data_IF_322568363174
#
_entry.id   IF_322568363174
#
_cell.length_a   1.000
_cell.length_b   1.000
_cell.length_c   1.000
_cell.angle_alpha   90.00
_cell.angle_beta   90.00
_cell.angle_gamma   90.00
#
_symmetry.space_group_name_H-M   'P 1'
#
loop_
_entity.id
_entity.type
_entity.pdbx_description
1 polymer ?
#
# COMPACT_ATOMS: atom_id res chain seq x y z
N UNK A 1 12.34 -18.20 -9.70
CA UNK A 1 12.42 -16.99 -8.72
C UNK A 1 13.23 -15.97 -8.11
N UNK A 2 14.70 -16.50 -8.14
CA UNK A 2 15.14 -15.49 -7.49
C UNK A 2 15.56 -14.03 -7.89
N UNK A 3 15.59 -14.23 -9.36
CA UNK A 3 15.26 -12.47 -10.11
C UNK A 3 14.42 -11.70 -9.81
N UNK A 4 13.16 -12.21 -9.59
CA UNK A 4 11.34 -12.19 -8.42
C UNK A 4 11.83 -11.48 -7.13
N UNK A 5 12.36 -12.38 -6.34
CA UNK A 5 12.72 -11.95 -4.76
C UNK A 5 13.51 -10.58 -5.00
N UNK A 6 14.39 -10.44 -5.60
CA UNK A 6 15.78 -9.15 -6.14
C UNK A 6 15.07 -8.04 -6.44
N UNK A 7 13.85 -8.39 -6.99
CA UNK A 7 12.89 -7.08 -7.70
C UNK A 7 12.16 -6.15 -6.58
N UNK A 8 11.42 -7.23 -5.29
CA UNK A 8 10.74 -6.85 -4.46
C UNK A 8 11.91 -6.65 -3.40
N UNK A 9 13.09 -6.71 -3.08
CA UNK A 9 13.80 -6.01 -1.89
C UNK A 9 13.54 -4.40 -1.87
N UNK A 10 14.16 -3.61 -3.02
CA UNK A 10 13.91 -2.36 -2.67
C UNK A 10 12.53 -1.77 -1.57
N UNK A 11 11.46 -2.55 -2.75
CA UNK A 11 10.26 -2.22 -1.71
C UNK A 11 9.82 -2.76 -0.47
N UNK A 12 9.86 -3.77 -0.08
CA UNK A 12 9.99 -4.82 1.04
C UNK A 12 11.26 -3.62 2.05
N UNK A 13 12.14 -2.91 1.33
CA UNK A 13 13.34 -2.17 2.48
C UNK A 13 12.18 -1.32 2.58
N UNK A 14 11.64 -0.54 1.50
CA UNK A 14 10.84 1.15 1.45
C UNK A 14 9.49 0.49 2.51
N UNK A 15 8.95 -0.45 2.61
CA UNK A 15 7.91 -0.31 3.42
C UNK A 15 8.18 -0.31 4.88
N UNK A 16 9.24 -1.44 5.23
CA UNK A 16 10.33 -1.29 6.34
C UNK A 16 10.18 -0.07 7.02
N UNK A 17 10.96 0.72 6.16
CA UNK A 17 11.39 1.95 6.59
C UNK A 17 10.82 2.83 6.89
N UNK A 18 9.31 3.04 5.96
CA UNK A 18 8.11 3.93 6.34
C UNK A 18 7.46 3.11 7.61
N UNK A 19 7.24 1.60 7.45
CA UNK A 19 6.95 1.46 9.04
C UNK A 19 7.68 1.80 10.00
N UNK A 20 8.94 1.99 10.26
CA UNK A 20 9.83 2.08 11.13
C UNK A 20 9.73 3.46 11.84
N UNK A 21 9.49 4.43 10.36
CA UNK A 21 9.84 5.69 10.55
C UNK A 21 8.49 6.56 11.42
N UNK A 22 7.26 5.50 11.64
CA UNK A 22 6.19 6.05 11.96
C UNK A 22 5.71 5.21 12.85
N UNK A 23 6.64 4.09 13.50
CA UNK A 23 6.53 3.10 14.84
C UNK A 23 6.33 3.99 15.69
N UNK A 24 5.25 3.79 16.85
CA UNK A 24 5.35 4.30 18.08
C UNK A 24 5.92 3.78 19.15
N UNK A 25 6.46 4.51 20.13
CA UNK A 25 6.55 3.63 21.39
C UNK A 25 5.51 2.87 22.09
N UNK A 26 6.03 2.12 22.53
CA UNK A 26 4.75 0.85 22.66
C UNK A 26 4.11 1.76 23.99
N UNK A 27 4.92 2.44 25.21
CA UNK A 27 4.37 2.95 26.27
C UNK A 27 5.03 4.24 26.84
N UNK A 28 4.48 5.56 27.16
CA UNK A 28 4.87 6.76 27.58
C UNK A 28 4.77 6.70 29.10
N UNK A 29 5.31 7.72 29.35
CA UNK A 29 4.88 8.08 31.07
C UNK A 29 4.42 9.08 31.01
N UNK A 30 3.11 9.24 31.27
CA UNK A 30 2.66 10.93 31.65
C UNK A 30 2.68 11.25 33.12
N UNK A 31 3.68 12.72 33.17
CA UNK A 31 3.79 13.50 34.40
C UNK A 31 3.36 14.58 34.79
N UNK A 32 2.65 14.34 35.98
CA UNK A 32 2.11 15.73 36.08
C UNK A 32 2.72 16.07 37.89
N UNK A 33 3.05 17.36 37.62
CA UNK A 33 3.50 18.48 39.15
C UNK A 33 1.61 18.34 39.75
N UNK A 34 1.60 17.49 40.68
CA UNK A 34 0.33 17.74 41.72
C UNK A 34 0.71 18.52 42.65
N UNK A 35 -0.48 20.12 42.45
CA UNK A 35 -1.59 20.43 43.66
C UNK A 35 -2.47 20.06 43.50
N UNK A 36 -2.09 19.41 45.00
CA UNK A 36 -2.83 18.86 46.19
C UNK A 36 -4.54 19.60 46.35
N UNK A 37 -4.11 21.12 46.89
CA UNK A 37 -5.25 22.17 46.84
C UNK A 37 -6.11 22.19 45.92
N UNK A 38 -5.54 22.39 44.81
CA UNK A 38 -5.99 22.76 43.68
C UNK A 38 -6.45 21.62 42.98
N UNK A 39 -6.23 20.20 42.71
CA UNK A 39 -7.03 18.99 42.54
C UNK A 39 -8.05 18.34 43.75
N UNK A 40 -7.82 18.63 44.99
CA UNK A 40 -8.89 18.88 45.90
C UNK A 40 -10.12 19.51 45.90
N UNK A 41 -9.70 20.84 45.51
CA UNK A 41 -10.46 22.04 44.99
C UNK A 41 -11.94 21.32 43.85
N UNK A 42 -10.97 20.74 42.90
CA UNK A 42 -11.52 20.52 41.58
C UNK A 42 -12.39 19.23 41.89
N UNK A 43 -11.84 18.10 42.63
CA UNK A 43 -12.87 17.18 43.22
C UNK A 43 -14.15 17.76 44.28
N UNK A 44 -13.79 18.39 44.96
CA UNK A 44 -14.80 18.78 45.92
C UNK A 44 -16.04 20.11 45.48
N UNK A 45 -15.28 20.47 44.21
CA UNK A 45 -16.15 22.05 43.41
C UNK A 45 -16.00 21.69 42.10
N UNK A 46 -16.26 20.69 41.38
CA UNK A 46 -15.92 21.12 39.92
C UNK A 46 -16.74 21.53 39.26
N UNK A 47 -16.01 22.56 38.82
CA UNK A 47 -16.64 23.71 37.31
C UNK A 47 -17.49 22.79 36.52
N UNK A 48 -18.38 22.72 36.79
CA UNK A 48 -19.65 22.09 35.89
C UNK A 48 -20.50 23.93 35.55
N UNK A 49 -20.51 24.22 34.43
CA UNK A 49 -21.04 25.26 33.70
C UNK A 49 -22.27 24.62 32.85
N UNK A 50 -23.57 24.33 33.56
CA UNK A 50 -25.00 23.64 33.16
C UNK A 50 -26.14 23.68 33.75
N UNK A 51 -27.07 23.81 33.35
CA UNK A 51 -28.07 24.12 33.77
C UNK A 51 -28.93 22.57 34.69
N UNK A 52 -29.62 23.37 35.67
CA UNK A 52 -31.14 22.70 36.29
C UNK A 52 -30.44 21.10 36.82
N UNK A 53 -30.05 19.69 36.12
CA UNK A 53 -29.59 18.70 36.44
C UNK A 53 -28.62 18.26 37.27
N UNK A 54 -27.47 19.05 37.16
CA UNK A 54 -25.93 18.83 37.55
C UNK A 54 -26.01 19.45 38.50
N UNK A 55 -27.08 20.57 38.96
CA UNK A 55 -26.69 20.93 40.75
C UNK A 55 -27.12 20.21 41.45
N UNK A 56 -28.56 19.08 41.15
CA UNK A 56 -28.51 18.20 41.96
C UNK A 56 -27.02 17.24 42.55
N UNK A 57 -26.48 16.90 41.23
CA UNK A 57 -25.43 16.08 41.16
C UNK A 57 -24.60 16.50 41.88
N UNK A 58 -24.32 17.93 41.45
CA UNK A 58 -23.08 18.70 42.45
C UNK A 58 -23.34 18.52 43.93
N UNK A 59 -24.80 18.91 44.48
CA UNK A 59 -25.17 18.74 46.11
C UNK A 59 -25.13 16.52 46.50
N UNK A 60 -25.22 15.93 45.32
CA UNK A 60 -25.17 14.75 45.87
C UNK A 60 -23.22 14.26 45.73
N UNK A 61 -22.60 14.93 45.12
CA UNK A 61 -20.81 14.89 44.80
C UNK A 61 -20.40 15.93 46.36
N UNK A 62 -21.25 16.76 46.79
CA UNK A 62 -20.90 17.36 47.54
C UNK A 62 -20.83 16.36 49.29
N UNK A 63 -22.12 15.73 48.94
CA UNK A 63 -23.16 15.17 50.57
C UNK A 63 -22.06 13.55 50.36
N UNK A 64 -21.40 13.26 49.04
CA UNK A 64 -20.44 12.25 49.64
C UNK A 64 -18.81 12.81 50.18
N UNK A 65 -18.45 13.99 50.01
CA UNK A 65 -17.11 13.96 50.43
C UNK A 65 -17.09 15.17 51.27
N UNK A 66 -18.23 15.57 52.14
CA UNK A 66 -18.75 16.56 53.19
C UNK A 66 -18.28 15.87 54.10
N UNK A 67 -16.94 16.43 54.84
CA UNK A 67 -16.23 15.76 55.80
C UNK A 67 -14.52 15.45 55.18
N UNK A 68 -14.42 14.97 54.03
CA UNK A 68 -13.12 14.38 53.84
C UNK A 68 -11.99 15.32 54.06
N UNK A 69 -11.03 15.32 54.84
CA UNK A 69 -10.02 15.87 55.17
C UNK A 69 -8.58 16.16 53.90
N UNK A 70 -8.10 16.68 54.21
CA UNK A 70 -6.79 16.59 52.99
C UNK A 70 -6.30 15.72 52.90
N UNK A 71 -6.11 15.02 53.90
CA UNK A 71 -5.39 13.79 54.53
C UNK A 71 -6.03 12.79 54.00
N UNK A 72 -7.12 12.64 54.21
CA UNK A 72 -7.79 11.72 53.92
C UNK A 72 -8.00 11.21 51.88
N UNK A 73 -8.25 12.24 51.52
CA UNK A 73 -8.38 12.79 50.30
C UNK A 73 -7.21 12.10 49.42
N UNK A 74 -5.96 12.45 49.89
CA UNK A 74 -4.25 12.56 49.24
C UNK A 74 -4.48 10.88 49.73
N UNK A 75 -4.93 10.34 51.00
CA UNK A 75 -4.38 8.45 51.24
C UNK A 75 -5.38 7.79 50.27
N UNK A 76 -6.52 8.10 50.55
CA UNK A 76 -7.75 7.48 48.87
C UNK A 76 -7.04 7.65 47.70
N UNK A 77 -6.29 8.99 47.18
CA UNK A 77 -6.32 8.58 46.03
C UNK A 77 -4.54 7.96 45.57
N UNK A 78 -4.30 7.94 46.47
CA UNK A 78 -2.33 7.00 46.98
C UNK A 78 -2.30 5.90 47.24
N UNK A 79 -3.68 5.13 47.48
CA UNK A 79 -3.71 3.93 48.18
C UNK A 79 -2.48 3.48 48.83
N UNK A 80 -2.50 4.34 50.22
CA UNK A 80 -1.87 4.28 51.39
C UNK A 80 -0.74 5.09 51.13
N UNK A 81 -0.48 6.40 50.64
CA UNK A 81 0.13 7.56 50.60
C UNK A 81 1.47 7.37 49.70
N UNK A 82 1.76 8.67 48.71
CA UNK A 82 3.06 8.47 47.76
C UNK A 82 4.09 8.37 48.44
N UNK A 83 4.84 7.37 46.90
CA UNK A 83 6.30 7.30 47.62
C UNK A 83 7.19 8.38 48.14
N UNK A 84 7.58 7.95 48.60
CA UNK A 84 8.75 8.35 49.13
C UNK A 84 10.33 8.37 48.10
N UNK A 85 10.94 9.30 46.95
CA UNK A 85 11.70 9.05 46.33
C UNK A 85 12.73 10.27 46.59
N UNK A 86 14.05 10.04 46.23
CA UNK A 86 15.58 10.44 46.21
C UNK A 86 16.52 10.41 45.03
N UNK A 87 17.18 11.40 45.19
CA UNK A 87 18.34 11.10 43.73
C UNK A 87 18.00 11.74 42.68
N UNK A 88 19.63 12.25 42.12
CA UNK A 88 19.41 13.00 41.13
C UNK A 88 19.02 12.86 39.72
N UNK A 89 18.75 11.53 39.62
CA UNK A 89 17.62 11.21 38.57
C UNK A 89 16.25 11.65 38.62
N UNK A 90 16.00 12.32 39.40
CA UNK A 90 14.80 13.21 39.48
C UNK A 90 14.55 14.62 39.35
N UNK A 91 16.10 15.33 38.93
CA UNK A 91 15.74 16.71 38.48
C UNK A 91 15.60 17.51 37.10
N UNK A 92 15.92 16.07 36.29
CA UNK A 92 15.31 16.51 34.87
C UNK A 92 13.49 16.53 34.87
N UNK A 93 13.23 15.06 35.67
CA UNK A 93 11.65 15.23 35.79
C UNK A 93 10.48 16.37 36.34
N UNK A 94 11.70 16.83 37.18
CA UNK A 94 10.62 18.01 38.37
C UNK A 94 11.14 19.12 37.34
N UNK A 95 12.30 19.67 36.51
CA UNK A 95 12.11 20.26 36.04
C UNK A 95 11.29 20.66 34.55
N UNK A 96 11.04 19.51 33.73
CA UNK A 96 10.16 19.55 33.07
C UNK A 96 8.64 19.86 33.42
N UNK A 97 8.15 19.20 34.42
CA UNK A 97 7.16 19.78 35.06
C UNK A 97 6.83 20.54 35.87
N UNK A 98 7.92 21.42 36.80
CA UNK A 98 8.20 22.76 37.04
C UNK A 98 7.90 23.48 35.64
N UNK A 99 8.33 23.41 34.74
CA UNK A 99 8.26 24.43 33.35
C UNK A 99 6.73 24.49 33.34
N UNK A 100 5.53 23.63 33.48
CA UNK A 100 4.76 23.75 33.09
C UNK A 100 3.23 23.43 34.00
N UNK A 101 3.24 24.19 35.42
CA UNK A 101 2.54 23.96 36.30
C UNK A 101 0.66 23.53 35.58
N UNK A 102 0.26 21.90 36.34
CA UNK A 102 -1.03 21.70 36.06
C UNK A 102 -0.95 21.21 34.00
N UNK A 103 0.09 21.18 33.61
CA UNK A 103 0.08 20.60 32.43
C UNK A 103 1.05 18.99 32.60
N UNK A 104 0.47 18.38 31.71
CA UNK A 104 1.16 16.74 31.12
C UNK A 104 2.28 16.44 30.54
N UNK A 105 3.26 16.19 31.19
CA UNK A 105 4.78 16.23 30.38
C UNK A 105 4.71 14.77 30.17
N UNK A 106 5.38 14.50 28.93
CA UNK A 106 5.19 13.20 28.48
C UNK A 106 6.83 12.63 28.22
N UNK A 107 7.38 11.61 28.98
CA UNK A 107 8.86 10.80 28.83
C UNK A 107 8.91 9.44 28.69
N UNK A 108 9.99 9.17 27.97
CA UNK A 108 10.40 7.94 28.62
C UNK A 108 9.80 7.22 29.26
N UNK A 109 9.86 5.86 29.32
CA UNK A 109 9.79 5.31 30.75
C UNK A 109 10.81 4.64 31.22
N UNK A 110 12.10 4.52 30.07
CA UNK A 110 13.27 4.46 30.86
C UNK A 110 13.71 5.90 31.64
N UNK A 111 12.97 6.56 31.28
CA UNK A 111 13.61 7.99 32.01
C UNK A 111 12.88 8.33 33.92
N UNK A 112 12.32 7.16 34.10
CA UNK A 112 11.66 7.13 35.08
C UNK A 112 12.40 6.48 36.19
N UNK A 113 13.19 6.70 37.07
CA UNK A 113 14.36 5.87 38.20
C UNK A 113 13.30 4.77 39.03
N UNK A 114 12.37 4.41 38.72
CA UNK A 114 11.37 3.87 39.31
C UNK A 114 10.99 2.82 39.03
N UNK A 115 10.18 2.20 39.34
CA UNK A 115 9.34 0.79 38.14
C UNK A 115 7.94 1.51 38.66
N UNK A 116 7.17 1.41 37.38
CA UNK A 116 6.00 2.03 37.57
C UNK A 116 5.24 1.11 37.13
N UNK A 117 4.14 0.76 37.91
CA UNK A 117 2.59 0.09 37.89
C UNK A 117 1.87 0.15 36.25
N UNK A 118 1.84 -0.84 35.93
CA UNK A 118 1.06 -0.57 34.59
C UNK A 118 -0.36 -0.46 34.36
N UNK A 119 -1.35 -1.09 35.78
CA UNK A 119 -2.42 -0.59 36.01
C UNK A 119 -2.79 0.66 36.98
N UNK A 120 -1.65 1.48 37.59
CA UNK A 120 -2.39 2.34 38.90
C UNK A 120 -1.62 3.75 38.49
N UNK A 121 -1.59 4.65 38.39
CA UNK A 121 -0.89 5.52 38.86
C UNK A 121 -0.04 6.15 39.91
N UNK A 122 1.27 6.26 40.07
CA UNK A 122 1.94 6.38 40.72
C UNK A 122 2.17 8.09 41.22
N UNK A 123 2.64 8.03 42.64
CA UNK A 123 2.40 9.36 43.36
C UNK A 123 3.83 9.20 44.25
N UNK A 124 4.69 9.84 43.88
CA UNK A 124 6.16 10.29 44.31
C UNK A 124 6.26 11.24 44.35
N UNK A 125 6.78 11.45 46.06
CA UNK A 125 7.04 12.39 46.69
C UNK A 125 8.82 12.95 46.61
N UNK A 126 9.17 13.63 45.65
CA UNK A 126 11.12 13.59 45.72
C UNK A 126 11.81 14.69 46.84
N UNK A 127 12.51 14.34 47.23
CA UNK A 127 12.67 14.70 48.64
C UNK A 127 13.95 15.61 47.87
N UNK A 128 13.37 17.22 47.69
CA UNK A 128 14.70 17.72 47.43
C UNK A 128 14.89 19.70 48.49
N UNK A 129 14.81 19.35 49.05
CA UNK A 129 15.10 20.64 50.11
C UNK A 129 14.18 20.53 51.34
N UNK A 130 13.54 21.65 51.62
CA UNK A 130 12.31 22.02 52.67
C UNK A 130 10.91 22.36 52.02
N UNK A 131 10.91 21.89 50.92
CA UNK A 131 9.75 21.47 49.73
C UNK A 131 10.21 19.99 49.18
N UNK A 132 9.18 19.45 49.50
CA UNK A 132 9.09 17.72 48.49
C UNK A 132 7.72 18.00 47.76
N UNK A 133 8.17 18.31 46.06
CA UNK A 133 7.07 18.21 45.19
C UNK A 133 6.22 17.16 45.20
N UNK A 134 5.06 16.68 44.99
CA UNK A 134 4.50 15.33 44.41
C UNK A 134 4.58 15.33 43.06
N UNK A 135 4.73 14.34 42.46
CA UNK A 135 4.62 13.97 41.11
C UNK A 135 3.86 12.94 40.74
N UNK A 136 2.56 13.05 39.68
CA UNK A 136 1.86 11.73 39.47
C UNK A 136 2.21 11.29 38.36
N UNK A 137 2.28 9.71 38.23
CA UNK A 137 3.06 8.89 37.52
C UNK A 137 2.10 8.04 36.58
N UNK A 138 1.69 8.67 35.50
CA UNK A 138 0.98 7.23 34.85
C UNK A 138 1.57 6.38 33.53
N UNK A 139 1.86 5.56 33.66
CA UNK A 139 1.86 4.52 32.34
C UNK A 139 0.78 4.44 31.64
N UNK A 140 0.85 5.15 30.08
CA UNK A 140 -0.43 5.43 29.28
C UNK A 140 0.78 4.65 27.67
N UNK A 141 -0.30 3.80 27.53
CA UNK A 141 -0.02 3.01 26.28
C UNK A 141 -0.22 3.79 24.67
N UNK A 142 0.76 4.26 24.10
CA UNK A 142 0.28 4.99 23.09
C UNK A 142 -0.66 5.15 22.23
N UNK A 143 -1.48 3.60 22.07
CA UNK A 143 -2.77 3.62 21.38
C UNK A 143 -3.76 4.33 22.27
N UNK A 144 -3.44 4.44 23.37
CA UNK A 144 -4.67 4.62 24.45
C UNK A 144 -4.71 6.82 24.06
N UNK A 145 -3.64 7.43 23.79
CA UNK A 145 -3.43 8.87 23.57
C UNK A 145 -4.06 9.16 23.09
N UNK A 146 -5.36 9.95 23.11
CA UNK A 146 -6.30 10.63 22.35
C UNK A 146 -5.98 11.81 21.50
N UNK A 147 -4.94 12.72 21.81
CA UNK A 147 -4.56 13.80 21.19
C UNK A 147 -2.59 13.47 21.10
N UNK A 148 -2.16 12.92 19.81
CA UNK A 148 -0.98 12.85 19.35
C UNK A 148 -0.40 13.86 19.40
N UNK A 149 -1.20 15.09 19.67
CA UNK A 149 -0.75 16.64 19.13
C UNK A 149 0.65 16.69 20.47
N UNK A 150 -0.33 16.33 21.97
CA UNK A 150 0.60 16.93 23.19
C UNK A 150 2.36 16.02 23.22
N UNK A 151 2.38 15.23 22.80
CA UNK A 151 3.51 14.50 23.10
C UNK A 151 4.36 14.86 22.35
N UNK A 152 5.85 15.19 22.46
CA UNK A 152 6.91 14.91 21.92
C UNK A 152 7.18 14.20 20.50
N UNK A 153 7.28 14.90 19.19
CA UNK A 153 7.35 13.45 18.12
C UNK A 153 8.82 12.83 18.04
N UNK A 154 10.07 12.64 18.84
CA UNK A 154 10.95 12.47 19.15
C UNK A 154 10.78 11.15 19.93
N UNK A 155 9.56 11.49 21.34
CA UNK A 155 9.48 10.47 22.01
C UNK A 155 8.41 9.48 21.27
N UNK A 156 7.58 10.16 20.75
CA UNK A 156 6.39 9.37 20.40
C UNK A 156 6.98 8.15 19.16
N UNK A 157 8.28 8.79 18.45
CA UNK A 157 8.22 7.66 17.07
C UNK A 157 10.20 7.65 17.29
N UNK A 158 10.51 6.73 18.12
CA UNK A 158 12.16 6.81 18.77
C UNK A 158 12.75 6.59 17.40
N UNK A 159 12.26 5.64 16.74
CA UNK A 159 13.27 4.90 15.40
C UNK A 159 13.09 6.25 13.99
N UNK A 160 12.80 7.18 14.25
CA UNK A 160 13.00 8.78 13.29
C UNK A 160 14.25 9.27 13.71
N UNK A 161 14.86 9.21 14.41
CA UNK A 161 16.74 9.29 15.14
C UNK A 161 17.23 8.56 14.06
N UNK A 162 16.81 7.35 13.50
CA UNK A 162 17.91 5.81 12.48
C UNK A 162 17.32 6.15 11.17
N UNK A 163 16.81 7.15 10.86
CA UNK A 163 16.23 7.47 9.22
C UNK A 163 17.14 7.52 8.62
N UNK A 164 18.91 7.97 8.79
CA UNK A 164 20.20 8.06 7.58
C UNK A 164 20.05 6.32 7.63
N UNK A 165 20.43 5.65 9.03
CA UNK A 165 20.69 4.42 8.72
C UNK A 165 19.66 3.55 7.80
N UNK A 166 17.94 3.88 8.57
CA UNK A 166 17.38 3.56 7.04
C UNK A 166 17.68 3.68 5.90
N UNK A 167 17.44 4.92 5.07
CA UNK A 167 18.36 5.21 3.96
C UNK A 167 19.42 4.64 3.66
N UNK A 168 20.03 4.41 4.57
CA UNK A 168 21.38 3.50 3.98
C UNK A 168 20.98 2.23 3.33
N UNK A 169 20.17 1.56 4.57
CA UNK A 169 19.40 0.22 4.29
C UNK A 169 18.66 0.12 2.78
N UNK A 170 17.85 1.32 2.56
CA UNK A 170 17.33 1.41 1.14
C UNK A 170 17.97 1.65 0.25
N UNK A 171 19.01 2.38 -0.01
CA UNK A 171 19.90 2.79 -1.02
C UNK A 171 20.72 1.16 -0.91
N UNK A 172 20.98 0.70 -0.13
CA UNK A 172 22.03 -0.64 -0.38
C UNK A 172 20.69 -1.90 -0.90
N UNK A 173 19.57 -1.73 -0.42
CA UNK A 173 18.74 -2.64 -1.07
C UNK A 173 18.81 -2.25 -2.52
N UNK A 174 18.53 -1.00 -3.29
CA UNK A 174 18.43 -0.31 -4.53
C UNK A 174 19.97 -0.73 -5.26
N UNK A 175 21.15 -0.59 -4.37
CA UNK A 175 22.23 -1.22 -5.09
C UNK A 175 22.56 -2.47 -5.40
N UNK A 176 22.15 -3.08 -4.49
CA UNK A 176 21.94 -4.90 -4.51
C UNK A 176 20.93 -5.10 -6.15
N UNK A 177 19.92 -4.33 -6.12
CA UNK A 177 19.37 -4.46 -7.02
C UNK A 177 19.80 -4.09 -8.66
N UNK A 178 20.43 -3.30 -8.73
CA UNK A 178 21.49 -2.34 -9.40
C UNK A 178 22.19 -3.13 -10.10
N UNK A 179 23.10 -4.31 -9.13
CA UNK A 179 24.10 -4.90 -8.92
C UNK A 179 23.95 -6.00 -9.74
N UNK A 180 22.57 -6.79 -9.30
CA UNK A 180 22.10 -7.33 -9.84
C UNK A 180 21.45 -7.86 -11.08
N UNK A 181 21.14 -6.55 -11.74
CA UNK A 181 20.48 -6.15 -12.93
C UNK A 181 21.95 -6.21 -14.02
N UNK A 182 22.62 -5.32 -13.17
CA UNK A 182 24.19 -5.37 -14.10
C UNK A 182 24.93 -6.26 -14.37
N UNK A 183 25.03 -7.46 -13.71
CA UNK A 183 25.57 -8.52 -13.80
C UNK A 183 24.94 -9.89 -14.35
N UNK A 184 23.70 -8.99 -14.61
CA UNK A 184 23.16 -10.22 -15.32
C UNK A 184 22.70 -9.36 -16.97
N UNK A 185 23.02 -7.74 -16.97
CA UNK A 185 22.86 -7.49 -18.29
C UNK A 185 23.87 -8.23 -19.54
N UNK A 186 24.92 -8.84 -19.27
CA UNK A 186 25.76 -9.34 -19.82
C UNK A 186 25.02 -10.64 -20.61
N UNK A 187 23.48 -11.21 -19.75
CA UNK A 187 22.79 -11.95 -20.82
C UNK A 187 21.89 -11.40 -22.44
N UNK A 188 22.06 -11.87 -23.21
CA UNK A 188 21.69 -10.96 -24.41
C UNK A 188 20.11 -11.62 -24.78
N UNK A 189 20.07 -12.85 -23.95
CA UNK A 189 18.73 -13.32 -24.20
C UNK A 189 17.30 -12.87 -23.51
N UNK A 190 16.62 -12.90 -24.43
CA UNK A 190 15.32 -12.17 -23.52
C UNK A 190 15.52 -13.15 -22.09
N UNK A 191 14.60 -12.58 -21.00
CA UNK A 191 13.99 -13.42 -19.74
C UNK A 191 12.45 -13.48 -19.76
N UNK A 192 11.73 -14.46 -19.40
CA UNK A 192 10.36 -14.07 -19.00
C UNK A 192 10.09 -13.24 -17.69
N UNK A 193 10.81 -12.70 -17.26
CA UNK A 193 10.73 -12.09 -16.15
C UNK A 193 10.89 -10.78 -16.31
N UNK A 194 11.82 -10.68 -17.41
CA UNK A 194 11.73 -8.99 -18.25
C UNK A 194 10.21 -8.77 -18.90
N UNK A 195 9.67 -9.32 -19.38
CA UNK A 195 8.71 -9.35 -20.07
C UNK A 195 7.15 -8.29 -19.17
N UNK A 196 5.93 -8.19 -19.67
CA UNK A 196 4.83 -7.69 -19.05
C UNK A 196 4.07 -8.36 -18.20
N UNK A 197 4.15 -9.84 -17.93
CA UNK A 197 3.72 -10.40 -17.46
C UNK A 197 4.74 -10.85 -16.49
N UNK A 198 6.20 -11.04 -16.61
CA UNK A 198 6.97 -10.46 -15.32
C UNK A 198 6.79 -10.12 -14.72
N UNK A 199 6.77 -8.87 -15.19
CA UNK A 199 6.34 -7.50 -13.97
C UNK A 199 5.55 -7.48 -13.57
N UNK A 200 4.28 -8.14 -14.45
CA UNK A 200 2.85 -8.25 -13.33
C UNK A 200 3.15 -9.42 -12.37
N UNK A 201 4.02 -10.08 -12.35
CA UNK A 201 4.13 -11.03 -11.21
C UNK A 201 4.66 -10.37 -9.99
N UNK A 202 5.65 -9.62 -10.21
CA UNK A 202 6.81 -8.76 -9.61
C UNK A 202 5.67 -7.60 -8.66
N UNK A 203 4.93 -6.90 -9.47
CA UNK A 203 3.89 -6.18 -8.86
C UNK A 203 2.82 -6.35 -8.06
N UNK A 204 2.34 -7.73 -8.38
CA UNK A 204 1.05 -8.02 -7.63
C UNK A 204 1.99 -8.62 -6.38
N UNK A 205 3.43 -9.43 -6.74
CA UNK A 205 3.36 -10.10 -4.94
C UNK A 205 3.95 -9.08 -4.31
N UNK A 206 4.34 -7.24 -4.69
CA UNK A 206 4.77 -6.25 -4.40
C UNK A 206 3.06 -5.61 -3.35
N UNK A 207 2.15 -5.85 -4.02
CA UNK A 207 0.83 -5.06 -3.67
C UNK A 207 0.08 -6.35 -2.31
N UNK A 208 0.76 -7.69 -2.18
CA UNK A 208 0.23 -8.72 -1.48
C UNK A 208 1.26 -8.36 -0.39
N UNK A 209 2.70 -8.08 -0.58
CA UNK A 209 3.80 -7.46 0.81
C UNK A 209 3.02 -6.17 1.38
N UNK A 210 2.45 -4.91 0.41
CA UNK A 210 2.14 -4.22 0.94
C UNK A 210 1.05 -4.07 1.91
N UNK A 211 -0.63 -5.71 1.56
CA UNK A 211 -1.51 -5.66 1.88
C UNK A 211 -0.69 -6.43 3.33
N UNK A 212 0.16 -7.29 3.28
CA UNK A 212 0.48 -7.70 4.88
C UNK A 212 0.93 -7.19 5.84
N UNK A 213 1.92 -6.20 5.01
CA UNK A 213 2.37 -5.18 6.01
C UNK A 213 0.95 -3.85 6.57
N UNK A 214 -0.09 -4.04 5.94
CA UNK A 214 -1.28 -3.06 6.59
C UNK A 214 -1.79 -3.75 7.37
N UNK A 215 -2.25 -5.16 7.22
CA UNK A 215 -2.79 -5.96 8.04
C UNK A 215 -1.94 -6.30 9.40
N UNK A 216 -0.46 -6.23 9.41
CA UNK A 216 0.68 -6.45 10.55
C UNK A 216 0.19 -4.93 11.57
N UNK A 217 0.25 -4.27 10.84
CA UNK A 217 0.24 -2.56 10.98
C UNK A 217 -0.63 -2.48 12.54
N UNK A 218 -1.61 -2.89 12.26
CA UNK A 218 -2.41 -2.54 14.11
C UNK A 218 -1.84 -3.56 14.94
N UNK A 219 -1.36 -4.86 14.75
CA UNK A 219 -0.43 -5.88 15.75
C UNK A 219 0.85 -4.88 16.31
N UNK A 220 1.00 -4.22 15.32
CA UNK A 220 2.78 -3.75 15.17
C UNK A 220 2.35 -2.18 16.29
N UNK A 221 1.29 -1.67 16.01
CA UNK A 221 1.11 -0.47 16.52
C UNK A 221 -0.37 -0.13 17.92
N UNK A 222 0.17 -1.52 18.08
CA UNK A 222 -1.15 -1.73 19.10
C UNK A 222 -2.62 -0.91 18.94
N UNK A 223 -2.80 -0.46 17.97
CA UNK A 223 -4.49 0.24 17.32
C UNK A 223 -5.56 -1.06 17.14
N UNK A 224 -5.28 -1.66 18.41
CA UNK A 224 -6.69 -2.47 18.09
C UNK A 224 -8.08 -1.99 18.39
N UNK A 225 -8.76 -2.23 16.99
CA UNK A 225 -10.70 -2.32 17.52
C UNK A 225 -11.13 -0.48 16.90
N UNK A 226 -10.42 0.34 16.65
CA UNK A 226 -10.30 1.89 16.30
C UNK A 226 -10.21 2.25 14.97
N UNK A 227 -11.12 2.52 14.62
CA UNK A 227 -11.54 3.13 13.50
C UNK A 227 -10.18 2.77 11.88
N UNK A 228 -8.90 3.38 12.22
CA UNK A 228 -7.45 3.05 11.45
C UNK A 228 -7.55 1.76 11.62
N UNK A 229 -7.32 1.40 12.45
CA UNK A 229 -6.64 -0.31 12.46
C UNK A 229 -7.56 -1.31 12.02
N UNK A 230 -9.00 -0.98 11.82
CA UNK A 230 -9.67 -1.82 11.46
C UNK A 230 -9.76 -1.98 9.82
N UNK A 231 -9.58 -0.39 9.36
CA UNK A 231 -9.67 0.15 7.83
C UNK A 231 -8.44 -0.81 7.27
N UNK A 232 -7.09 -0.27 7.86
CA UNK A 232 -6.21 -1.37 7.50
C UNK A 232 -6.01 -2.56 7.36
N UNK A 233 -6.68 -2.98 8.41
CA UNK A 233 -6.31 -4.59 8.35
C UNK A 233 -7.69 -5.12 6.79
N UNK A 234 -8.47 -4.41 6.73
CA UNK A 234 -9.46 -5.00 5.96
C UNK A 234 -8.91 -4.85 4.72
N UNK A 235 -8.78 -3.50 4.53
CA UNK A 235 -7.85 -3.00 3.01
C UNK A 235 -6.57 -3.67 2.66
N UNK A 236 -5.78 -4.29 3.89
CA UNK A 236 -4.45 -5.11 4.08
C UNK A 236 -4.71 -6.36 3.15
N UNK A 237 -6.04 -7.29 3.90
CA UNK A 237 -6.48 -8.37 3.53
C UNK A 237 -7.11 -8.32 2.07
N UNK A 238 -7.63 -7.26 1.21
CA UNK A 238 -8.28 -7.13 0.26
C UNK A 238 -6.96 -7.16 -0.62
N UNK A 239 -5.82 -6.36 -0.51
CA UNK A 239 -4.36 -6.00 -1.21
C UNK A 239 -4.18 -7.57 -1.57
N UNK A 240 -3.53 -8.27 -0.17
CA UNK A 240 -3.14 -9.08 -0.09
C UNK A 240 -3.97 -10.42 -0.70
N UNK A 241 -5.25 -10.30 -0.39
CA UNK A 241 -5.91 -11.31 -1.63
C UNK A 241 -5.91 -11.24 -2.93
N UNK A 242 -5.74 -9.64 -3.41
CA UNK A 242 -5.91 -9.72 -4.48
C UNK A 242 -4.88 -9.78 -5.57
N UNK A 243 -3.70 -9.56 -4.68
CA UNK A 243 -2.45 -9.86 -5.23
C UNK A 243 -1.65 -10.94 -5.86
N UNK A 244 -2.35 -12.25 -4.30
CA UNK A 244 -1.77 -13.46 -4.74
C UNK A 244 -3.26 -14.11 -5.42
N UNK A 245 -4.14 -13.86 -5.58
CA UNK A 245 -4.78 -14.48 -6.86
C UNK A 245 -4.67 -14.00 -8.09
N UNK A 246 -3.75 -12.65 -8.17
CA UNK A 246 -3.24 -12.03 -9.68
C UNK A 246 -2.04 -12.34 -9.94
N UNK A 247 -1.15 -12.84 -8.92
CA UNK A 247 -0.17 -13.58 -9.29
C UNK A 247 -0.08 -14.79 -9.76
N UNK A 248 -0.96 -16.00 -9.15
CA UNK A 248 -1.26 -17.08 -8.93
C UNK A 248 -2.03 -17.08 -10.86
N UNK A 249 -2.68 -15.82 -11.23
CA UNK A 249 -3.22 -16.05 -12.95
C UNK A 249 -1.89 -16.21 -13.46
N UNK A 250 -0.90 -15.22 -13.33
CA UNK A 250 0.07 -14.84 -14.27
C UNK A 250 1.31 -15.83 -13.87
N UNK A 251 1.63 -16.56 -12.80
CA UNK A 251 2.70 -17.48 -13.15
C UNK A 251 2.87 -18.55 -14.05
N UNK A 252 1.95 -19.32 -14.24
CA UNK A 252 1.35 -20.04 -15.46
C UNK A 252 1.76 -19.47 -16.53
N UNK A 253 1.52 -18.03 -16.90
CA UNK A 253 1.86 -17.12 -18.30
C UNK A 253 3.27 -16.43 -18.46
N UNK A 254 4.19 -16.51 -17.13
CA UNK A 254 5.25 -16.42 -16.63
C UNK A 254 6.27 -17.89 -17.29
N UNK A 255 5.56 -19.16 -17.27
CA UNK A 255 6.22 -20.26 -17.62
C UNK A 255 5.95 -20.68 -18.90
N UNK A 256 4.66 -19.87 -19.61
CA UNK A 256 4.29 -20.54 -20.85
C UNK A 256 5.64 -19.53 -21.68
N UNK A 257 5.83 -18.04 -21.17
CA UNK A 257 7.00 -17.42 -21.72
C UNK A 257 8.14 -18.36 -21.43
N UNK A 258 8.14 -18.47 -20.39
CA UNK A 258 9.72 -18.99 -20.06
C UNK A 258 10.41 -20.18 -21.04
N UNK A 259 9.24 -21.25 -21.28
CA UNK A 259 9.13 -22.30 -22.13
C UNK A 259 9.56 -21.76 -23.78
N UNK A 260 9.04 -20.52 -24.10
CA UNK A 260 8.98 -19.85 -25.32
C UNK A 260 10.42 -19.59 -25.42
N UNK A 261 10.82 -18.37 -24.65
CA UNK A 261 11.97 -17.88 -24.57
C UNK A 261 13.26 -18.47 -24.55
N UNK A 262 13.00 -19.78 -24.06
CA UNK A 262 14.03 -20.86 -23.78
C UNK A 262 14.52 -21.68 -24.62
N UNK A 263 13.27 -21.60 -25.89
CA UNK A 263 13.77 -22.40 -27.08
C UNK A 263 12.44 -24.04 -26.70
N UNK A 264 12.00 -24.52 -25.71
CA UNK A 264 11.59 -25.66 -25.66
C UNK A 264 9.97 -26.10 -26.39
N UNK A 265 9.52 -24.45 -26.49
CA UNK A 265 8.47 -24.71 -27.29
C UNK A 265 8.22 -23.60 -28.34
N UNK A 266 9.19 -23.30 -29.56
CA UNK A 266 9.03 -21.91 -29.81
C UNK A 266 8.79 -22.63 -31.37
N UNK A 267 8.17 -22.26 -31.99
CA UNK A 267 8.35 -22.39 -33.25
C UNK A 267 8.46 -21.35 -34.41
N UNK A 268 8.56 -20.46 -33.95
CA UNK A 268 8.92 -19.76 -34.83
C UNK A 268 10.07 -18.30 -34.29
N UNK A 269 11.18 -17.65 -35.06
CA UNK A 269 11.58 -16.49 -34.17
C UNK A 269 12.26 -15.83 -35.61
N UNK A 270 11.15 -14.41 -35.69
CA UNK A 270 11.47 -13.94 -36.62
C UNK A 270 12.29 -12.59 -35.82
N UNK A 271 13.38 -11.99 -36.77
CA UNK A 271 14.03 -10.56 -36.63
C UNK A 271 13.60 -10.02 -37.69
N UNK A 272 13.51 -8.57 -36.55
CA UNK A 272 13.03 -7.38 -37.90
C UNK A 272 14.23 -6.45 -37.76
N UNK A 273 14.15 -5.43 -39.01
CA UNK A 273 14.98 -4.09 -39.18
C UNK A 273 14.31 -3.63 -38.46
N UNK A 274 15.40 -2.32 -37.57
CA UNK A 274 15.19 -1.22 -37.04
C UNK A 274 14.04 -0.61 -37.69
N UNK A 275 14.11 -0.28 -39.00
CA UNK A 275 13.60 0.85 -39.37
C UNK A 275 11.63 0.06 -39.26
N UNK A 276 11.67 -0.87 -40.05
CA UNK A 276 10.66 -1.82 -40.12
C UNK A 276 9.54 -1.91 -38.68
N UNK A 277 10.84 -2.07 -37.47
CA UNK A 277 10.43 -2.25 -36.45
C UNK A 277 9.59 -1.23 -35.66
N UNK A 278 10.24 -0.25 -35.95
CA UNK A 278 9.29 1.60 -35.45
C UNK A 278 8.96 2.11 -35.84
N UNK A 279 8.36 1.80 -37.30
CA UNK A 279 7.38 1.77 -38.38
C UNK A 279 6.16 0.53 -37.40
N UNK A 280 6.30 -0.36 -37.17
CA UNK A 280 4.88 -1.23 -36.68
C UNK A 280 4.78 -0.72 -35.44
N UNK A 281 5.76 -0.41 -34.72
CA UNK A 281 5.48 0.12 -32.78
C UNK A 281 4.46 1.58 -33.18
N UNK A 282 4.88 2.25 -34.33
CA UNK A 282 4.05 3.60 -34.64
C UNK A 282 2.56 3.27 -34.69
N UNK A 283 2.43 2.49 -35.27
CA UNK A 283 1.43 2.02 -35.80
C UNK A 283 0.32 1.62 -34.90
N UNK A 284 0.68 0.30 -34.46
CA UNK A 284 0.34 0.03 -32.67
C UNK A 284 0.27 1.02 -31.77
N UNK A 285 0.70 2.19 -31.23
CA UNK A 285 0.52 3.20 -30.70
C UNK A 285 -0.32 3.89 -31.44
N UNK A 286 -0.61 4.21 -32.67
CA UNK A 286 -1.50 5.12 -32.78
C UNK A 286 -2.92 4.25 -32.38
N UNK A 287 -3.30 3.21 -32.90
CA UNK A 287 -4.41 2.18 -32.69
C UNK A 287 -4.84 2.34 -30.79
N UNK A 288 -3.41 2.12 -30.01
CA UNK A 288 -3.94 2.15 -28.62
C UNK A 288 -3.79 3.24 -28.09
N UNK A 289 -3.82 4.50 -28.15
CA UNK A 289 -3.68 6.16 -28.41
C UNK A 289 -5.53 6.34 -28.47
N UNK A 290 -5.95 5.59 -30.03
CA UNK A 290 -7.49 5.59 -30.22
C UNK A 290 -8.29 4.73 -29.12
N UNK A 291 -8.36 3.28 -28.68
CA UNK A 291 -8.25 3.25 -27.97
C UNK A 291 -8.98 3.66 -26.53
N UNK A 292 -7.57 4.09 -26.55
CA UNK A 292 -7.75 4.74 -24.87
C UNK A 292 -8.29 6.26 -24.96
N UNK A 293 -8.34 6.59 -26.25
CA UNK A 293 -8.91 8.21 -26.29
C UNK A 293 -11.13 7.89 -25.98
N UNK A 294 -11.23 6.95 -27.02
CA UNK A 294 -12.42 6.07 -26.79
C UNK A 294 -13.02 5.69 -25.14
N UNK A 295 -12.11 4.92 -24.71
CA UNK A 295 -12.48 4.89 -23.07
C UNK A 295 -12.49 5.71 -22.05
N UNK A 296 -11.45 6.56 -22.47
CA UNK A 296 -11.63 8.40 -21.61
C UNK A 296 -12.95 8.96 -21.78
N UNK A 297 -13.65 8.96 -23.15
CA UNK A 297 -14.55 10.09 -23.73
C UNK A 297 -15.57 9.03 -22.37
N UNK A 298 -15.50 7.72 -22.47
CA UNK A 298 -17.01 7.05 -21.72
C UNK A 298 -16.81 7.39 -20.43
N UNK A 299 -15.52 6.99 -19.66
CA UNK A 299 -15.44 7.75 -18.43
C UNK A 299 -15.04 8.75 -17.87
N UNK A 300 -15.20 9.83 -18.73
CA UNK A 300 -14.69 11.29 -18.57
C UNK A 300 -16.57 11.82 -18.34
N UNK A 301 -17.42 11.29 -19.66
CA UNK A 301 -18.25 11.48 -19.72
C UNK A 301 -19.35 10.73 -18.42
N UNK A 302 -19.79 10.04 -18.09
CA UNK A 302 -20.04 9.35 -16.82
C UNK A 302 -19.36 9.95 -15.59
N UNK A 303 -18.31 10.29 -15.18
CA UNK A 303 -18.16 10.93 -14.42
C UNK A 303 -18.72 12.59 -14.39
N UNK A 304 -18.76 13.07 -15.50
CA UNK A 304 -19.37 14.47 -15.37
C UNK A 304 -20.74 14.22 -15.12
N UNK A 305 -21.41 13.15 -15.49
CA UNK A 305 -22.53 12.68 -15.41
C UNK A 305 -23.21 12.72 -13.91
N UNK A 306 -22.42 11.57 -13.40
CA UNK A 306 -22.51 11.61 -11.79
C UNK A 306 -22.16 12.92 -10.99
N UNK A 307 -20.80 13.45 -11.41
CA UNK A 307 -20.73 14.14 -10.78
C UNK A 307 -21.44 15.57 -10.72
N UNK A 308 -21.87 15.98 -11.64
CA UNK A 308 -23.05 16.78 -11.76
C UNK A 308 -24.36 16.65 -11.24
N UNK A 309 -24.79 15.13 -11.41
CA UNK A 309 -26.25 14.98 -10.76
C UNK A 309 -25.40 14.92 -9.08
N UNK A 310 -24.62 14.82 -8.42
CA UNK A 310 -24.42 15.51 -6.91
C UNK A 310 -24.09 16.84 -6.66
N UNK A 311 -23.89 17.75 -7.53
CA UNK A 311 -23.87 19.38 -7.64
C UNK A 311 -25.27 19.63 -7.23
N UNK A 312 -26.19 19.08 -8.35
CA UNK A 312 -27.52 19.57 -8.70
C UNK A 312 -28.52 18.91 -7.16
N UNK A 313 -28.44 17.72 -6.81
CA UNK A 313 -28.92 17.05 -6.07
C UNK A 313 -29.01 16.72 -4.87
N UNK A 314 -27.70 17.53 -4.02
CA UNK A 314 -27.64 17.33 -2.63
C UNK A 314 -27.52 18.39 -2.06
N UNK A 315 -28.17 18.26 -0.90
CA UNK A 315 -28.72 18.82 0.13
C UNK A 315 -27.59 19.25 0.72
N UNK A 316 -26.59 18.56 0.73
CA UNK A 316 -25.06 19.71 1.59
C UNK A 316 -24.56 19.94 0.65
N UNK A 317 -23.87 21.14 0.49
CA UNK A 317 -22.61 21.58 -0.83
C UNK A 317 -21.85 20.91 -0.61
N UNK A 318 -21.00 20.87 0.64
CA UNK A 318 -20.00 20.60 1.52
C UNK A 318 -19.55 19.16 0.98
N UNK A 319 -20.15 18.21 1.42
CA UNK A 319 -20.07 17.41 1.28
C UNK A 319 -20.49 16.80 -0.72
N UNK A 320 -20.93 17.30 -1.57
CA UNK A 320 -20.97 17.25 -3.10
C UNK A 320 -19.42 18.00 -3.29
N UNK A 321 -19.14 18.80 -2.61
CA UNK A 321 -18.08 19.44 -3.56
C UNK A 321 -16.74 18.77 -3.15
N UNK A 322 -16.51 18.01 -1.88
CA UNK A 322 -15.46 16.55 -1.32
C UNK A 322 -16.37 15.63 -2.42
N UNK A 323 -17.13 15.40 -2.52
CA UNK A 323 -17.37 13.84 -3.58
C UNK A 323 -16.91 14.29 -5.09
N UNK A 324 -16.98 15.54 -5.72
CA UNK A 324 -16.78 15.94 -6.92
C UNK A 324 -15.35 16.13 -7.09
N UNK A 325 -14.32 16.80 -6.17
CA UNK A 325 -13.33 17.05 -5.72
C UNK A 325 -12.16 15.45 -6.03
N UNK A 326 -12.82 14.50 -4.97
CA UNK A 326 -12.72 13.04 -5.41
C UNK A 326 -12.64 12.38 -6.67
N UNK A 327 -14.12 12.19 -7.45
CA UNK A 327 -14.02 11.98 -8.46
C UNK A 327 -13.27 12.50 -9.61
N UNK A 328 -13.15 13.75 -9.42
CA UNK A 328 -12.03 14.66 -10.20
C UNK A 328 -10.31 14.22 -10.12
N UNK A 329 -10.01 14.07 -9.00
CA UNK A 329 -8.76 13.38 -8.84
C UNK A 329 -8.84 12.24 -9.11
N UNK A 330 -9.91 10.62 -8.93
CA UNK A 330 -9.54 10.01 -9.66
C UNK A 330 -9.63 10.10 -11.28
N UNK A 331 -10.10 10.89 -11.66
CA UNK A 331 -10.25 10.90 -13.51
C UNK A 331 -8.90 11.24 -13.60
N UNK A 332 -8.42 11.92 -12.90
CA UNK A 332 -7.34 13.15 -13.25
C UNK A 332 -6.37 11.73 -13.07
N UNK A 333 -5.97 10.78 -12.23
CA UNK A 333 -5.23 9.95 -12.11
C UNK A 333 -5.62 8.78 -13.24
N UNK A 334 -6.93 8.19 -14.01
CA UNK A 334 -6.88 8.06 -14.89
C UNK A 334 -6.37 8.18 -16.26
N UNK A 335 -6.79 9.84 -16.43
CA UNK A 335 -6.25 10.10 -17.55
C UNK A 335 -5.04 10.56 -17.78
N UNK A 336 -3.45 10.92 -16.57
CA UNK A 336 -2.94 9.94 -16.90
C UNK A 336 -2.07 8.93 -16.98
N UNK A 337 -2.86 8.03 -16.38
CA UNK A 337 -2.54 6.68 -17.03
C UNK A 337 -2.60 6.28 -18.87
N UNK A 338 -4.05 6.91 -18.94
CA UNK A 338 -4.62 6.57 -20.21
C UNK A 338 -3.39 6.88 -21.02
N UNK A 339 -2.28 8.46 -21.19
CA UNK A 339 -1.56 9.00 -21.92
C UNK A 339 -0.01 8.02 -21.51
N UNK A 340 0.38 8.15 -20.17
CA UNK A 340 1.89 7.31 -20.39
C UNK A 340 1.79 6.32 -20.35
N UNK A 341 0.50 5.39 -20.58
CA UNK A 341 0.50 4.06 -20.55
C UNK A 341 1.22 3.54 -22.06
N UNK A 342 0.39 4.33 -23.10
CA UNK A 342 1.21 3.98 -24.62
C UNK A 342 2.29 4.48 -24.55
N UNK A 343 3.11 5.66 -23.86
CA UNK A 343 4.20 5.94 -24.17
C UNK A 343 5.22 5.31 -23.80
N UNK A 344 5.23 4.76 -22.40
CA UNK A 344 5.88 3.70 -22.08
C UNK A 344 5.69 2.21 -22.69
N UNK A 345 4.72 2.15 -23.25
CA UNK A 345 4.36 0.68 -23.96
C UNK A 345 5.39 0.46 -25.03
N UNK A 346 5.44 1.96 -26.19
CA UNK A 346 5.86 2.10 -27.35
C UNK A 346 7.63 2.49 -26.93
N UNK A 347 7.71 3.24 -25.79
CA UNK A 347 9.50 3.65 -25.15
C UNK A 347 10.02 2.25 -25.00
N UNK A 348 9.17 1.08 -24.10
CA UNK A 348 9.73 -0.60 -23.99
C UNK A 348 9.77 -1.41 -25.10
N UNK A 349 8.77 -1.03 -26.38
CA UNK A 349 9.04 -2.05 -27.69
C UNK A 349 10.60 -1.31 -28.32
N UNK A 350 10.32 -0.31 -28.51
CA UNK A 350 11.49 0.93 -28.82
C UNK A 350 12.78 -0.43 -28.57
N UNK A 351 13.24 -0.15 -27.39
CA UNK A 351 14.28 -0.79 -26.71
C UNK A 351 14.16 -1.92 -26.43
N UNK A 352 13.47 -3.01 -27.11
CA UNK A 352 13.61 -4.47 -26.67
C UNK A 352 14.27 -5.04 -28.24
N UNK A 353 14.75 -6.58 -28.06
CA UNK A 353 14.83 -6.79 -29.34
C UNK A 353 14.26 -6.85 -30.72
N UNK A 354 14.34 -6.42 -31.58
CA UNK A 354 13.63 -6.56 -32.26
C UNK A 354 13.36 -7.89 -33.33
N UNK A 355 13.14 -8.69 -32.13
CA UNK A 355 12.75 -10.11 -32.06
C UNK A 355 10.76 -10.47 -32.15
N UNK A 356 10.37 -11.22 -32.37
CA UNK A 356 9.08 -12.12 -32.51
C UNK A 356 9.41 -13.54 -32.21
N UNK A 357 9.17 -14.13 -30.91
CA UNK A 357 9.00 -15.54 -30.45
C UNK A 357 7.61 -15.79 -30.55
N UNK A 358 7.72 -16.98 -31.52
CA UNK A 358 5.91 -17.43 -31.70
C UNK A 358 6.09 -19.08 -31.02
N UNK A 359 4.78 -19.65 -30.50
CA UNK A 359 4.69 -20.47 -29.54
C UNK A 359 3.50 -20.95 -29.87
N UNK A 360 3.29 -22.05 -29.10
CA UNK A 360 2.48 -22.46 -29.26
C UNK A 360 1.49 -22.77 -28.09
N UNK A 361 1.73 -21.07 -27.42
CA UNK A 361 0.82 -21.32 -26.00
C UNK A 361 1.04 -19.90 -25.76
N UNK A 362 1.67 -19.05 -26.48
CA UNK A 362 2.15 -17.84 -26.18
C UNK A 362 3.23 -17.04 -27.44
N UNK A 363 3.10 -15.86 -27.58
CA UNK A 363 4.16 -14.56 -28.35
C UNK A 363 4.60 -13.98 -27.64
N UNK A 364 5.68 -13.59 -27.97
CA UNK A 364 6.45 -13.13 -27.38
C UNK A 364 7.22 -11.67 -28.35
N UNK A 365 6.40 -10.23 -28.49
CA UNK A 365 6.87 -9.25 -29.86
C UNK A 365 7.58 -8.63 -28.62
N UNK A 366 8.97 -8.76 -29.34
CA UNK A 366 9.75 -7.77 -28.31
C UNK A 366 9.90 -7.95 -26.55
N UNK A 367 9.37 -7.48 -25.81
CA UNK A 367 9.19 -7.65 -24.62
C UNK A 367 7.57 -7.13 -24.29
N UNK A 368 6.67 -7.48 -25.12
CA UNK A 368 5.09 -7.19 -24.97
C UNK A 368 5.15 -8.97 -25.25
N UNK A 369 3.99 -9.44 -24.03
CA UNK A 369 3.75 -10.96 -24.00
C UNK A 369 2.35 -11.06 -24.16
N UNK A 370 1.71 -11.60 -25.10
CA UNK A 370 0.45 -12.61 -25.24
C UNK A 370 0.89 -14.27 -24.93
N UNK A 371 -0.50 -14.46 -23.67
CA UNK A 371 -1.18 -15.84 -23.33
C UNK A 371 -1.94 -16.50 -23.70
N UNK A 372 -2.12 -17.78 -24.25
CA UNK A 372 -3.50 -18.22 -24.71
C UNK A 372 -3.14 -19.82 -24.20
N UNK A 373 -2.38 -20.35 -23.77
CA UNK A 373 -2.28 -21.48 -22.70
C UNK A 373 -2.16 -21.76 -21.67
N UNK A 374 -2.74 -20.25 -21.12
CA UNK A 374 -3.16 -20.29 -19.49
C UNK A 374 -4.64 -20.04 -18.61
N UNK A 375 -4.87 -20.00 -17.84
CA UNK A 375 -6.20 -19.85 -17.19
C UNK A 375 -7.47 -19.17 -17.71
N UNK A 376 -6.72 -17.98 -18.51
CA UNK A 376 -7.65 -16.96 -19.04
C UNK A 376 -7.48 -16.99 -20.05
N UNK A 377 -7.02 -17.24 -20.95
CA UNK A 377 -7.01 -17.56 -22.05
C UNK A 377 -6.87 -18.40 -23.17
N UNK A 378 -7.47 -18.20 -24.39
CA UNK A 378 -7.70 -19.22 -25.08
C UNK A 378 -7.69 -19.32 -26.55
N UNK A 379 -6.56 -20.04 -27.41
CA UNK A 379 -6.56 -20.21 -28.89
C UNK A 379 -7.83 -20.14 -29.13
N UNK A 380 -8.15 -19.06 -30.30
CA UNK A 380 -9.39 -19.38 -31.29
C UNK A 380 -9.04 -19.56 -32.67
N UNK A 381 -7.95 -18.77 -32.97
CA UNK A 381 -7.68 -19.40 -34.42
C UNK A 381 -6.66 -18.70 -35.07
N UNK A 382 -5.49 -19.21 -36.24
CA UNK A 382 -4.31 -18.43 -36.63
C UNK A 382 -4.79 -18.27 -38.36
N UNK A 383 -4.49 -17.09 -38.62
CA UNK A 383 -4.33 -16.98 -40.09
C UNK A 383 -3.43 -15.96 -40.86
N UNK A 384 -2.81 -16.17 -42.22
CA UNK A 384 -2.15 -15.43 -42.43
C UNK A 384 -2.72 -14.75 -43.59
N UNK A 385 -3.04 -13.22 -43.61
CA UNK A 385 -3.17 -12.37 -44.70
C UNK A 385 -2.52 -11.78 -45.49
N UNK A 386 -2.40 -12.02 -46.71
CA UNK A 386 -1.81 -11.73 -47.98
C UNK A 386 -1.73 -10.16 -48.10
N UNK A 387 -2.65 -8.92 -48.02
CA UNK A 387 -2.89 -8.02 -48.04
C UNK A 387 -3.54 -7.07 -46.77
N UNK A 388 -3.37 -4.98 -46.94
CA UNK A 388 -2.21 -4.75 -47.88
C UNK A 388 -0.88 -5.17 -47.35
N UNK A 389 -0.51 -5.84 -46.25
CA UNK A 389 0.48 -5.62 -45.74
C UNK A 389 0.64 -6.94 -45.25
N UNK A 390 1.42 -8.19 -45.33
CA UNK A 390 1.57 -10.03 -45.28
C UNK A 390 1.46 -9.90 -43.59
N UNK A 391 0.98 -10.23 -43.17
CA UNK A 391 0.80 -10.82 -41.32
C UNK A 391 0.00 -11.39 -41.18
N UNK A 392 0.26 -12.42 -39.78
CA UNK A 392 0.06 -13.41 -39.34
C UNK A 392 -0.66 -12.76 -38.30
N UNK A 393 -2.38 -13.08 -38.13
CA UNK A 393 -3.14 -13.02 -37.23
C UNK A 393 -3.40 -13.97 -36.29
N UNK A 394 -3.50 -13.97 -35.24
CA UNK A 394 -3.45 -14.67 -34.08
C UNK A 394 -4.86 -14.36 -33.13
N UNK A 395 -5.81 -15.16 -33.33
CA UNK A 395 -7.20 -14.80 -32.25
C UNK A 395 -7.28 -15.63 -31.56
N UNK A 396 -7.44 -15.05 -30.32
CA UNK A 396 -7.42 -15.73 -29.02
C UNK A 396 -8.31 -14.86 -28.20
N UNK A 397 -8.80 -15.64 -27.32
CA UNK A 397 -10.13 -14.87 -25.87
C UNK A 397 -9.32 -14.96 -24.77
N UNK A 398 -9.78 -13.82 -24.03
CA UNK A 398 -9.16 -13.50 -22.56
C UNK A 398 -10.60 -13.71 -21.84
N UNK A 399 -10.15 -14.31 -20.61
CA UNK A 399 -11.92 -14.42 -19.98
C UNK A 399 -11.58 -13.03 -18.75
N UNK A 400 -12.50 -12.32 -19.31
CA UNK A 400 -12.77 -10.72 -18.16
C UNK A 400 -13.80 -10.76 -17.65
N UNK A 401 -13.40 -10.31 -16.59
CA UNK A 401 -15.05 -10.08 -15.91
C UNK A 401 -15.74 -8.84 -16.34
N UNK A 402 -17.16 -8.59 -16.29
CA UNK A 402 -17.96 -7.26 -16.20
C UNK A 402 -18.38 -6.97 -15.10
N UNK A 403 -17.98 -5.91 -14.27
CA UNK A 403 -18.54 -5.38 -13.07
C UNK A 403 -19.93 -4.48 -13.31
N UNK A 404 -20.79 -5.34 -13.34
CA UNK A 404 -22.33 -4.76 -12.98
C UNK A 404 -23.15 -5.38 -11.84
N UNK A 405 -24.55 -5.50 -12.20
CA UNK A 405 -25.31 -5.93 -11.17
C UNK A 405 -25.25 -7.55 -10.47
N UNK A 406 -24.76 -8.76 -11.89
CA UNK A 406 -24.36 -9.75 -11.81
C UNK A 406 -23.22 -9.72 -12.40
N UNK A 407 -22.23 -10.36 -11.41
CA UNK A 407 -21.01 -10.99 -11.38
C UNK A 407 -20.74 -11.73 -12.91
N UNK A 408 -20.62 -11.66 -14.42
CA UNK A 408 -20.48 -12.14 -15.83
C UNK A 408 -19.27 -12.09 -16.11
N UNK A 409 -18.49 -13.08 -16.38
CA UNK A 409 -17.85 -13.80 -17.31
C UNK A 409 -18.23 -13.67 -18.52
N UNK A 410 -16.99 -13.06 -19.29
CA UNK A 410 -17.14 -12.93 -20.66
C UNK A 410 -16.16 -13.29 -21.31
N UNK A 411 -15.61 -13.44 -22.74
CA UNK A 411 -14.52 -13.77 -23.54
C UNK A 411 -14.13 -12.45 -24.17
N UNK A 412 -13.51 -11.79 -24.35
CA UNK A 412 -12.82 -10.79 -25.14
C UNK A 412 -11.93 -11.40 -25.86
N UNK A 413 -12.21 -10.87 -27.33
CA UNK A 413 -11.34 -11.55 -28.59
C UNK A 413 -10.63 -10.67 -28.73
N UNK A 414 -9.09 -10.94 -28.89
CA UNK A 414 -8.12 -10.01 -29.01
C UNK A 414 -7.37 -10.53 -30.23
N UNK A 415 -6.83 -9.42 -31.39
CA UNK A 415 -6.46 -10.26 -32.60
C UNK A 415 -5.45 -9.25 -32.63
N UNK A 416 -3.86 -10.17 -32.53
CA UNK A 416 -2.70 -9.76 -32.62
C UNK A 416 -2.25 -10.19 -34.25
N UNK A 417 -2.38 -9.08 -34.76
CA UNK A 417 -1.08 -8.65 -36.12
C UNK A 417 0.35 -8.80 -36.17
N UNK A 418 0.77 -9.52 -36.49
CA UNK A 418 2.54 -9.87 -36.80
C UNK A 418 2.95 -9.67 -38.06
N UNK A 419 3.92 -8.11 -38.74
CA UNK A 419 3.89 -8.54 -40.01
C UNK A 419 4.90 -9.64 -40.17
N UNK A 420 5.00 -10.45 -41.46
CA UNK A 420 5.58 -11.28 -41.73
C UNK A 420 6.68 -10.58 -42.40
N UNK A 421 7.77 -11.02 -41.83
CA UNK A 421 8.95 -10.35 -42.70
C UNK A 421 9.46 -11.28 -44.04
N UNK A 422 9.81 -10.41 -45.38
CA UNK A 422 9.89 -10.93 -46.41
C UNK A 422 10.86 -12.09 -46.75
N UNK A 423 10.17 -13.24 -47.31
CA UNK A 423 10.52 -14.56 -47.35
C UNK A 423 10.40 -15.18 -46.27
N UNK A 424 9.92 -15.24 -45.03
CA UNK A 424 9.09 -15.75 -44.04
C UNK A 424 7.59 -16.56 -44.46
N UNK A 425 7.19 -15.96 -45.63
CA UNK A 425 5.58 -16.49 -46.03
C UNK A 425 5.19 -18.09 -45.88
N UNK A 426 6.13 -18.80 -46.36
CA UNK A 426 6.25 -20.35 -46.35
C UNK A 426 6.02 -20.33 -45.18
N UNK A 427 7.12 -19.82 -44.06
CA UNK A 427 7.24 -20.41 -42.36
C UNK A 427 5.63 -19.82 -41.48
N UNK A 428 5.30 -18.52 -41.84
CA UNK A 428 4.09 -17.80 -40.85
C UNK A 428 3.32 -19.15 -41.55
N UNK A 429 2.93 -19.52 -42.87
CA UNK A 429 1.66 -20.52 -43.51
C UNK A 429 1.76 -21.77 -42.21
N UNK A 430 2.97 -22.25 -41.95
CA UNK A 430 3.44 -23.97 -41.18
C UNK A 430 3.10 -23.45 -40.22
N UNK A 431 3.20 -22.22 -39.27
CA UNK A 431 3.43 -21.93 -38.06
C UNK A 431 2.09 -21.25 -37.62
N UNK A 432 1.11 -21.21 -38.47
CA UNK A 432 -0.36 -20.89 -38.47
C UNK A 432 -1.47 -22.15 -38.11
N UNK A 433 -1.31 -23.12 -39.50
CA UNK A 433 -1.31 -24.53 -39.74
C UNK A 433 -0.88 -25.42 -38.24
N UNK A 434 0.23 -25.38 -37.64
CA UNK A 434 1.04 -25.92 -36.39
C UNK A 434 0.02 -25.20 -35.14
N UNK A 435 -0.66 -24.10 -35.11
CA UNK A 435 -1.36 -23.35 -34.23
C UNK A 435 -2.88 -23.68 -34.32
N UNK A 436 -3.55 -24.34 -35.40
CA UNK A 436 -4.92 -24.80 -35.59
C UNK A 436 -4.78 -26.19 -35.08
N UNK A 437 -3.50 -26.49 -35.70
CA UNK A 437 -3.82 -28.40 -35.91
C UNK A 437 -3.63 -28.98 -34.10
N UNK A 438 -2.85 -27.64 -33.15
CA UNK A 438 -2.16 -28.13 -32.18
C UNK A 438 -3.47 -27.54 -31.21
N UNK A 439 -4.69 -27.17 -31.51
CA UNK A 439 -5.69 -26.16 -30.57
C UNK A 439 -7.19 -26.70 -31.60
N UNK A 440 -7.27 -27.42 -32.41
CA UNK A 440 -8.36 -28.09 -32.74
C UNK A 440 -8.91 -29.29 -31.70
N UNK A 441 -7.63 -30.30 -31.34
CA UNK A 441 -8.32 -31.33 -30.68
C UNK A 441 -8.48 -30.86 -28.90
N UNK A 442 -8.40 -29.89 -29.14
CA UNK A 442 -8.36 -28.79 -27.60
C UNK A 442 -10.26 -28.74 -27.38
N UNK A 443 -10.59 -28.37 -28.68
CA UNK A 443 -12.14 -28.08 -28.71
C UNK A 443 -13.63 -28.53 -28.96
N UNK A 444 -12.86 -30.27 -28.47
CA UNK A 444 -14.19 -31.13 -28.18
C UNK A 444 -14.64 -31.58 -27.09
N UNK A 445 -13.84 -31.24 -26.08
CA UNK A 445 -14.16 -31.46 -24.34
C UNK A 445 -14.40 -30.68 -23.87
N UNK A 446 -15.26 -29.63 -24.00
CA UNK A 446 -15.46 -28.35 -23.39
C UNK A 446 -17.07 -28.79 -22.90
#
# INVERSE_FOLDING_TARGET
MLGVLLRLLPLTALIVVLLAIWFPAPEVVEVEAVDWPARYERAHSPSLVGFGALSAMRAQVRRQHDGESMADFIARETDGGPVAVSGDGWAPLLSAAARRPGERVYVAVEAVPMALSPHHPVYATVGVGAQAPTLWLNRTPTADLWSWDEVPADLLYPLRGWWPLMLGGLAGAVGLRWAGDGGLARQPKARAAATTHGKAVVWTLGMALVGAALMAMPHLYGIWGAGIGFAATMFGLLLLLSGLIACALFIGAVGALDRLLSGRERLACWSYPEADWIAFVGDTRAEQRERAKAILAVIGGLMVLIGGGFLLFAEDTEAALITVGVLAAVFVLVLVAALVMPWLSARHLRRGPFEIHIGPRALCVGRQSHVWGGLLGRFEDAGVEDAPEPALRIHYSVLQSAGGRVFSLYRRHEVVAVPIPPGHEAEARRVADALRARHAGSGGAA
#
